data_IF_745502645416
#
_entry.id   IF_745502645416
#
_cell.length_a   1.000
_cell.length_b   1.000
_cell.length_c   1.000
_cell.angle_alpha   90.00
_cell.angle_beta   90.00
_cell.angle_gamma   90.00
#
_symmetry.space_group_name_H-M   'P 1'
#
loop_
_entity.id
_entity.type
_entity.pdbx_description
1 polymer ?
#
# COMPACT_ATOMS: atom_id res chain seq x y z
N UNK A 1 -11.21 -17.15 -8.17
CA UNK A 1 -9.34 -17.73 -7.19
C UNK A 1 -8.68 -16.76 -7.75
N UNK A 2 -8.63 -16.19 -8.93
CA UNK A 2 -7.70 -15.63 -9.69
C UNK A 2 -7.47 -14.29 -8.19
N UNK A 3 -8.90 -13.37 -8.37
CA UNK A 3 -8.71 -12.26 -7.73
C UNK A 3 -7.64 -12.42 -6.36
N UNK A 4 -7.95 -13.45 -5.54
CA UNK A 4 -7.62 -14.13 -4.11
C UNK A 4 -6.15 -13.81 -4.44
N UNK A 5 -5.77 -14.45 -5.23
CA UNK A 5 -3.94 -15.06 -5.30
C UNK A 5 -3.50 -13.48 -5.96
N UNK A 6 -4.08 -12.66 -6.86
CA UNK A 6 -3.54 -11.29 -7.03
C UNK A 6 -3.47 -10.56 -5.79
N UNK A 7 -4.92 -10.53 -5.39
CA UNK A 7 -4.84 -9.28 -3.91
C UNK A 7 -3.91 -9.66 -3.15
N UNK A 8 -3.51 -10.93 -2.67
CA UNK A 8 -2.51 -11.66 -1.63
C UNK A 8 -1.42 -12.03 -2.02
N UNK A 9 -0.83 -11.80 -3.14
CA UNK A 9 0.53 -11.56 -3.79
C UNK A 9 0.87 -10.19 -3.65
N UNK A 10 -0.21 -8.75 -4.30
CA UNK A 10 0.11 -7.49 -4.37
C UNK A 10 0.09 -7.18 -2.79
N UNK A 11 -0.04 -7.74 -1.73
CA UNK A 11 -0.32 -7.73 0.11
C UNK A 11 0.99 -8.01 0.18
N UNK A 12 1.61 -8.98 0.04
CA UNK A 12 2.61 -9.14 0.28
C UNK A 12 4.07 -8.02 -0.49
N UNK A 13 3.82 -8.06 -1.43
CA UNK A 13 4.56 -7.40 -2.13
C UNK A 13 4.53 -5.69 -1.48
N UNK A 14 3.78 -5.77 -1.28
CA UNK A 14 3.92 -3.87 -0.81
C UNK A 14 3.95 -4.38 0.83
N UNK A 15 4.11 -5.11 1.41
CA UNK A 15 4.46 -5.01 2.91
C UNK A 15 5.78 -5.40 2.52
N UNK A 16 6.13 -5.92 2.11
CA UNK A 16 7.81 -6.10 1.49
C UNK A 16 8.71 -4.65 1.27
N UNK A 17 8.17 -4.11 0.17
CA UNK A 17 8.80 -2.91 0.02
C UNK A 17 8.25 -1.79 0.99
N UNK A 18 7.34 -1.72 2.01
CA UNK A 18 7.48 -1.34 2.82
C UNK A 18 8.48 -1.10 4.19
N UNK A 19 8.59 -2.52 4.05
CA UNK A 19 10.03 -2.68 5.39
C UNK A 19 11.49 -2.39 4.23
N UNK A 20 11.40 -2.46 3.21
CA UNK A 20 12.60 -2.28 2.68
C UNK A 20 12.47 -0.77 2.28
N UNK A 21 11.76 0.05 2.49
CA UNK A 21 11.61 1.55 2.54
C UNK A 21 11.83 2.01 4.31
N UNK A 22 11.34 1.47 5.23
CA UNK A 22 11.92 1.71 6.44
C UNK A 22 13.11 1.25 6.52
N UNK A 23 13.60 0.03 6.32
CA UNK A 23 14.94 -0.33 6.46
C UNK A 23 16.51 0.78 5.59
N UNK A 24 15.78 1.33 4.98
CA UNK A 24 16.55 2.50 3.81
C UNK A 24 15.89 4.17 4.20
N UNK A 25 15.11 4.32 4.89
CA UNK A 25 15.11 5.58 5.46
C UNK A 25 15.77 5.77 6.70
N UNK A 26 16.65 7.26 6.62
CA UNK A 26 18.04 7.61 7.40
C UNK A 26 19.18 6.89 7.21
N UNK A 27 19.06 5.54 6.64
CA UNK A 27 20.41 5.37 6.17
C UNK A 27 21.41 6.17 5.71
N UNK A 28 22.51 6.65 6.15
CA UNK A 28 23.74 6.99 5.20
C UNK A 28 24.42 6.29 3.99
N UNK A 29 24.17 6.80 2.85
CA UNK A 29 24.97 6.16 1.80
C UNK A 29 26.33 5.80 1.94
N UNK A 30 26.73 4.57 1.76
CA UNK A 30 28.31 4.55 1.76
C UNK A 30 29.31 5.56 1.38
N UNK A 31 29.05 6.41 0.26
CA UNK A 31 29.68 7.60 -0.06
C UNK A 31 29.42 8.80 1.18
N UNK A 32 29.09 8.54 2.64
CA UNK A 32 28.53 9.12 3.51
C UNK A 32 27.64 10.26 2.76
N UNK A 33 26.93 10.58 1.78
CA UNK A 33 25.89 11.54 0.94
C UNK A 33 24.47 10.74 2.01
N UNK A 34 24.08 12.09 2.03
CA UNK A 34 22.38 11.69 2.24
C UNK A 34 21.42 11.25 1.16
N UNK A 35 20.92 9.78 1.37
CA UNK A 35 20.14 9.02 0.23
C UNK A 35 19.09 10.41 -0.84
N UNK A 36 19.40 10.15 -1.60
CA UNK A 36 18.59 11.02 -2.46
C UNK A 36 16.84 10.01 -2.99
N UNK A 37 16.93 8.70 -2.66
CA UNK A 37 15.89 8.28 -3.28
C UNK A 37 14.88 8.64 -2.40
N UNK A 38 13.51 8.83 -2.81
CA UNK A 38 12.67 9.64 -1.55
C UNK A 38 11.91 8.43 -0.93
N UNK A 39 12.62 7.58 -0.68
CA UNK A 39 12.11 6.41 0.69
C UNK A 39 10.73 6.08 1.60
N UNK A 40 10.60 7.34 1.55
CA UNK A 40 9.33 8.20 2.37
C UNK A 40 8.21 7.99 1.21
N UNK A 41 8.15 8.48 0.48
CA UNK A 41 7.31 8.87 -0.57
C UNK A 41 6.89 7.20 -1.14
N UNK A 42 7.76 6.31 -1.35
CA UNK A 42 7.51 4.80 -1.81
C UNK A 42 7.01 4.27 -0.64
N UNK A 43 7.00 4.62 0.68
CA UNK A 43 6.72 4.07 2.61
C UNK A 43 4.91 4.62 2.05
N UNK A 44 4.96 5.52 1.59
CA UNK A 44 3.45 6.43 1.35
C UNK A 44 2.70 5.53 0.57
N UNK A 45 3.08 5.47 -0.72
CA UNK A 45 2.58 4.75 -1.43
C UNK A 45 2.26 3.27 -1.47
N UNK A 46 3.44 2.63 -0.84
CA UNK A 46 2.34 1.37 -0.25
C UNK A 46 1.92 0.93 0.35
N UNK A 47 1.76 2.12 1.63
CA UNK A 47 0.58 2.06 2.72
C UNK A 47 -0.83 2.12 1.99
N UNK A 48 -0.79 3.24 1.04
CA UNK A 48 -1.95 3.86 0.18
C UNK A 48 -2.31 2.26 -0.76
N UNK A 49 -1.50 1.99 -1.34
CA UNK A 49 -1.71 0.49 -2.24
C UNK A 49 -2.43 -0.38 -1.44
N UNK A 50 -2.04 -0.72 -0.06
CA UNK A 50 -2.27 -1.55 0.62
C UNK A 50 -3.60 -1.35 1.46
N UNK A 51 -4.30 0.09 1.69
CA UNK A 51 -5.44 0.21 2.19
C UNK A 51 -6.25 0.14 0.59
N UNK A 52 -6.24 0.09 -0.92
CA UNK A 52 -6.76 0.05 -1.33
C UNK A 52 -7.30 -1.73 -1.77
N UNK A 53 -5.88 -2.58 -1.29
CA UNK A 53 -5.97 -3.55 -1.82
C UNK A 53 -7.35 -4.27 -0.57
N UNK A 54 -7.30 -3.85 0.66
CA UNK A 54 -7.84 -3.61 1.35
C UNK A 54 -9.13 -3.40 1.18
N UNK A 55 -9.67 -2.08 0.80
CA UNK A 55 -11.11 -2.29 0.23
C UNK A 55 -11.05 -3.22 -1.20
N UNK A 56 -10.20 -3.68 -1.66
CA UNK A 56 -10.88 -4.49 -2.74
C UNK A 56 -11.32 -5.74 -2.48
N UNK A 57 -10.65 -6.06 -1.21
CA UNK A 57 -10.82 -7.44 -0.19
C UNK A 57 -12.41 -7.47 0.15
N UNK A 58 -12.78 -6.04 0.58
CA UNK A 58 -13.75 -6.05 1.76
C UNK A 58 -15.45 -6.22 0.21
N UNK A 59 -14.43 -5.60 -1.14
CA UNK A 59 -15.93 -5.41 -2.08
C UNK A 59 -16.04 -6.91 -2.50
N UNK A 60 -14.76 -7.81 -2.18
CA UNK A 60 -14.66 -10.04 -2.74
C UNK A 60 -15.52 -9.93 -1.61
N UNK A 61 -15.25 -9.72 -0.17
CA UNK A 61 -16.56 -10.43 0.62
C UNK A 61 -17.93 -9.96 0.49
N UNK A 62 -18.26 -8.92 -0.58
CA UNK A 62 -19.73 -8.55 -0.86
C UNK A 62 -20.10 -7.34 0.21
N UNK A 63 -19.33 -7.03 0.81
CA UNK A 63 -19.01 -5.37 1.36
C UNK A 63 -18.74 -4.08 0.13
N UNK A 64 -20.12 -3.76 0.14
CA UNK A 64 -20.20 -2.64 -1.20
C UNK A 64 -19.16 -1.43 -0.60
N UNK A 65 -18.32 -1.11 -1.23
CA UNK A 65 -17.36 0.07 -1.03
C UNK A 65 -17.74 1.14 -1.72
N UNK A 66 -18.91 0.76 -2.83
CA UNK A 66 -18.96 1.84 -3.39
C UNK A 66 -19.70 2.95 -3.17
N UNK A 67 -19.28 4.64 -4.12
CA UNK A 67 -19.74 6.07 -3.71
C UNK A 67 -21.08 5.73 -3.10
N UNK A 68 -22.11 4.89 -3.67
CA UNK A 68 -23.76 5.14 -3.16
C UNK A 68 -23.52 4.32 -1.52
N UNK A 69 -22.25 4.02 -1.34
CA UNK A 69 -22.84 3.07 0.01
C UNK A 69 -21.69 3.85 1.29
N UNK A 70 -21.08 5.53 0.77
CA UNK A 70 -20.81 5.90 1.73
C UNK A 70 -21.30 6.57 2.47
N UNK A 71 -20.67 6.62 4.01
CA UNK A 71 -21.35 6.93 5.09
C UNK A 71 -21.93 8.34 5.19
N UNK A 72 -20.83 9.38 4.45
CA UNK A 72 -20.87 10.52 3.93
C UNK A 72 -22.09 11.00 2.80
N UNK A 73 -22.69 10.13 2.28
CA UNK A 73 -23.68 10.37 0.87
C UNK A 73 -23.29 11.11 0.26
N UNK A 74 -24.00 10.39 -1.11
CA UNK A 74 -23.92 11.05 -2.18
C UNK A 74 -25.17 12.16 -2.19
N UNK A 75 -24.52 13.59 -2.07
CA UNK A 75 -25.77 14.64 -2.51
C UNK A 75 -25.54 14.54 -3.52
#
# INVERSE_FOLDING_TARGET
MLDWIISISLVIFLAWLTWLAHSKIGTIRPDGRAQQFPWRLVMIGAAFGIFLVLIHVMNLLGVSTGPENAVFGRR
#
